data_IF_209916498875
#
_entry.id   IF_209916498875
#
_cell.length_a   1.000
_cell.length_b   1.000
_cell.length_c   1.000
_cell.angle_alpha   90.00
_cell.angle_beta   90.00
_cell.angle_gamma   90.00
#
_symmetry.space_group_name_H-M   'P 1'
#
loop_
_entity.id
_entity.type
_entity.pdbx_description
1 polymer ?
#
# COMPACT_ATOMS: atom_id res chain seq x y z
N UNK A 1 5.34 -9.54 18.52
CA UNK A 1 4.76 -8.83 17.53
C UNK A 1 3.94 -9.29 16.04
N UNK A 2 4.40 -10.36 15.56
CA UNK A 2 3.55 -11.39 14.83
C UNK A 2 2.26 -11.69 15.65
N UNK A 3 2.74 -12.43 16.64
CA UNK A 3 1.87 -12.57 17.54
C UNK A 3 0.70 -12.21 18.05
N UNK A 4 0.46 -10.87 18.25
CA UNK A 4 -0.27 -10.06 18.35
C UNK A 4 -0.94 -9.26 17.13
N UNK A 5 -0.62 -8.69 15.82
CA UNK A 5 -0.87 -8.07 15.04
C UNK A 5 -2.36 -8.67 14.03
N UNK A 6 -1.64 -10.13 14.07
CA UNK A 6 -2.41 -11.00 12.95
C UNK A 6 -3.28 -11.19 14.24
N UNK A 7 -3.57 -12.12 15.34
CA UNK A 7 -4.86 -12.64 16.07
C UNK A 7 -5.70 -11.33 16.29
N UNK A 8 -5.06 -10.03 16.57
CA UNK A 8 -5.73 -9.07 16.45
C UNK A 8 -6.85 -8.41 15.02
N UNK A 9 -6.24 -8.75 13.80
CA UNK A 9 -6.67 -8.54 12.74
C UNK A 9 -7.70 -9.56 12.37
N UNK A 10 -7.38 -10.94 12.81
CA UNK A 10 -8.45 -11.65 12.71
C UNK A 10 -9.62 -11.57 13.95
N UNK A 11 -9.10 -11.28 14.82
CA UNK A 11 -10.36 -10.91 15.80
C UNK A 11 -11.42 -9.50 15.92
N UNK A 12 -10.84 -8.74 14.87
CA UNK A 12 -11.33 -7.73 14.42
C UNK A 12 -12.26 -8.01 13.28
N UNK A 13 -11.79 -9.00 12.23
CA UNK A 13 -12.29 -9.42 11.15
C UNK A 13 -13.46 -10.19 11.72
N UNK A 14 -13.46 -11.45 12.34
CA UNK A 14 -14.41 -12.22 12.75
C UNK A 14 -15.58 -11.40 13.97
N UNK A 15 -15.20 -10.39 14.49
CA UNK A 15 -16.02 -9.63 15.02
C UNK A 15 -17.19 -8.70 13.96
N UNK A 16 -16.36 -8.46 13.03
CA UNK A 16 -17.47 -7.49 11.96
C UNK A 16 -18.59 -8.47 11.44
N UNK A 17 -17.92 -10.23 11.44
CA UNK A 17 -18.74 -11.00 10.93
C UNK A 17 -20.14 -11.28 12.13
N UNK A 18 -20.02 -11.32 13.00
CA UNK A 18 -20.90 -11.43 14.31
C UNK A 18 -22.23 -10.19 14.57
N UNK A 19 -22.85 -10.68 15.00
CA UNK A 19 -24.08 -9.49 15.17
C UNK A 19 -23.53 -8.97 16.83
N UNK A 20 -23.86 -8.28 16.73
CA UNK A 20 -23.25 -7.13 18.22
C UNK A 20 -21.66 -7.44 18.43
N UNK A 21 -21.19 -7.11 17.87
CA UNK A 21 -19.52 -7.95 17.21
C UNK A 21 -18.88 -6.51 17.56
N UNK A 22 -19.51 -5.18 17.18
CA UNK A 22 -18.74 -3.51 17.23
C UNK A 22 -18.01 -3.35 18.20
N UNK A 23 -18.76 -3.71 19.29
CA UNK A 23 -17.60 -3.36 20.68
C UNK A 23 -16.45 -4.64 20.96
N UNK A 24 -16.29 -6.12 20.60
CA UNK A 24 -15.31 -6.15 20.27
C UNK A 24 -14.55 -5.76 19.44
N UNK A 25 -15.04 -5.30 18.12
CA UNK A 25 -14.34 -4.53 16.28
C UNK A 25 -13.59 -3.75 17.31
N UNK A 26 -14.06 -2.69 17.76
CA UNK A 26 -13.76 -1.64 18.39
C UNK A 26 -12.68 -1.38 19.39
N UNK A 27 -12.60 -2.67 20.39
CA UNK A 27 -11.33 -3.06 21.35
C UNK A 27 -10.22 -3.29 20.60
N UNK A 28 -10.50 -4.46 19.40
CA UNK A 28 -9.34 -4.87 18.79
C UNK A 28 -8.94 -4.13 17.87
N UNK A 29 -9.12 -3.25 17.00
CA UNK A 29 -8.18 -1.56 16.74
C UNK A 29 -8.28 -0.72 17.43
N UNK A 30 -8.49 -0.66 18.57
CA UNK A 30 -7.51 0.12 19.46
C UNK A 30 -6.58 -0.41 19.78
N UNK A 31 -6.63 -1.60 20.28
CA UNK A 31 -5.33 -2.40 20.57
C UNK A 31 -4.06 -2.40 19.60
N UNK A 32 -4.67 -2.67 18.52
CA UNK A 32 -3.73 -2.79 16.92
C UNK A 32 -3.08 -1.02 17.01
N UNK A 33 -4.10 -0.16 17.05
CA UNK A 33 -3.11 1.40 17.16
C UNK A 33 -2.45 1.51 17.88
N UNK A 34 -2.55 1.09 19.10
CA UNK A 34 -1.71 1.05 20.15
C UNK A 34 -0.26 0.66 20.09
N UNK A 35 -0.67 -0.43 19.33
CA UNK A 35 0.73 -1.27 19.22
C UNK A 35 1.15 -1.22 18.28
N UNK A 36 0.74 -0.25 17.12
CA UNK A 36 1.05 0.35 15.76
C UNK A 36 2.00 1.99 16.21
N UNK A 37 1.63 2.45 17.03
CA UNK A 37 2.26 3.32 17.89
C UNK A 37 3.63 3.08 18.58
N UNK A 38 3.35 2.33 19.07
CA UNK A 38 4.75 1.98 20.45
C UNK A 38 5.63 0.71 20.51
N UNK A 39 5.59 0.06 19.08
CA UNK A 39 6.13 -1.12 19.18
C UNK A 39 7.41 -1.04 17.75
N UNK A 40 7.23 0.04 17.14
CA UNK A 40 8.38 0.18 15.76
C UNK A 40 9.40 -0.32 16.56
N UNK A 41 10.11 -0.02 17.16
CA UNK A 41 11.28 -0.51 17.58
C UNK A 41 12.03 -1.97 17.59
N UNK A 42 10.25 -2.73 18.32
CA UNK A 42 10.54 -3.93 18.37
C UNK A 42 10.97 -5.20 16.53
N UNK A 43 10.66 -4.34 15.82
CA UNK A 43 10.37 -5.05 14.32
C UNK A 43 11.67 -5.12 13.40
N UNK A 44 12.20 -6.08 13.53
CA UNK A 44 13.26 -6.68 12.57
C UNK A 44 12.30 -6.15 11.17
N UNK A 45 13.55 -5.91 9.91
CA UNK A 45 13.31 -6.19 8.64
C UNK A 45 12.35 -7.59 8.41
N UNK A 46 13.00 -8.88 8.72
CA UNK A 46 12.99 -10.36 8.26
C UNK A 46 11.24 -10.24 9.05
N UNK A 47 11.16 -10.02 10.38
CA UNK A 47 9.95 -10.24 10.64
C UNK A 47 8.63 -8.87 10.01
N UNK A 48 8.97 -7.73 9.56
CA UNK A 48 8.28 -6.93 8.86
C UNK A 48 7.86 -7.69 7.97
N UNK A 49 8.77 -8.20 7.19
CA UNK A 49 8.31 -8.93 5.29
C UNK A 49 7.55 -10.34 5.85
N UNK A 50 7.65 -10.98 6.37
CA UNK A 50 6.79 -12.33 6.87
C UNK A 50 5.99 -12.08 7.34
N UNK A 51 5.57 -10.86 8.17
CA UNK A 51 4.19 -10.34 8.55
C UNK A 51 3.50 -9.69 7.56
N UNK A 52 4.00 -9.23 6.75
CA UNK A 52 3.55 -8.58 4.99
C UNK A 52 2.60 -10.20 4.61
N UNK A 53 3.37 -11.14 4.66
CA UNK A 53 3.57 -12.32 3.76
C UNK A 53 1.68 -12.82 4.36
N UNK A 54 1.89 -12.85 6.02
CA UNK A 54 0.34 -13.52 6.65
C UNK A 54 -0.63 -12.77 6.25
N UNK A 55 -0.34 -11.28 6.45
CA UNK A 55 -1.14 -10.30 6.20
C UNK A 55 -1.98 -9.87 5.13
N UNK A 56 -0.98 -10.42 3.97
CA UNK A 56 -1.85 -10.58 2.80
C UNK A 56 -2.55 -12.13 2.28
N UNK A 57 -2.60 -13.08 2.93
CA UNK A 57 -2.99 -14.37 3.31
C UNK A 57 -4.18 -14.04 3.94
N UNK A 58 -4.02 -13.33 4.97
CA UNK A 58 -5.39 -13.62 6.10
C UNK A 58 -6.47 -12.41 5.31
N UNK A 59 -6.44 -11.39 4.40
CA UNK A 59 -6.49 -10.44 4.72
C UNK A 59 -7.58 -10.34 3.54
N UNK A 60 -7.52 -11.30 2.21
CA UNK A 60 -8.24 -11.84 0.68
C UNK A 60 -9.53 -11.67 1.06
N UNK A 61 -10.28 -11.44 2.28
CA UNK A 61 -11.71 -11.68 1.62
C UNK A 61 -12.36 -10.02 2.34
N UNK A 62 -11.36 -9.18 3.05
CA UNK A 62 -11.69 -8.35 3.42
C UNK A 62 -12.52 -6.83 3.07
N UNK A 63 -14.15 -7.00 3.46
CA UNK A 63 -14.81 -6.33 2.32
C UNK A 63 -15.19 -4.96 3.03
N UNK A 64 -14.59 -4.78 4.62
CA UNK A 64 -15.09 -3.38 5.19
C UNK A 64 -14.59 -2.60 4.79
N UNK A 65 -14.95 -1.33 4.41
CA UNK A 65 -13.88 0.17 4.14
C UNK A 65 -12.69 -0.08 5.70
N UNK A 66 -13.52 0.28 6.77
CA UNK A 66 -12.64 1.03 7.78
C UNK A 66 -11.62 -0.48 7.89
N UNK A 67 -12.04 -1.63 8.28
CA UNK A 67 -10.85 -2.71 8.10
C UNK A 67 -9.68 -2.97 7.38
N UNK A 68 -10.37 -2.35 6.19
CA UNK A 68 -8.92 -1.93 4.45
C UNK A 68 -8.01 -0.82 4.79
N UNK A 69 -8.70 -0.24 5.37
CA UNK A 69 -7.94 1.28 6.08
C UNK A 69 -6.89 0.83 7.05
N UNK A 70 -7.73 0.25 8.13
CA UNK A 70 -6.35 -0.62 8.92
C UNK A 70 -5.19 -0.93 8.62
N UNK A 71 -5.50 -2.40 8.12
CA UNK A 71 -4.82 -2.98 6.91
C UNK A 71 -4.02 -1.95 6.33
N UNK A 72 -4.04 -0.98 5.72
CA UNK A 72 -2.93 -0.23 4.77
C UNK A 72 -1.91 0.28 6.07
N UNK A 73 -2.82 0.66 7.03
CA UNK A 73 -2.26 1.56 8.43
C UNK A 73 -1.12 0.47 8.84
N UNK A 74 -1.58 -1.09 9.12
CA UNK A 74 -0.61 -2.24 9.26
C UNK A 74 0.32 -2.09 8.50
N UNK A 75 -0.13 -1.96 7.18
CA UNK A 75 1.39 -2.71 6.16
C UNK A 75 2.07 -1.16 5.96
N UNK A 76 1.33 0.24 6.04
CA UNK A 76 2.76 1.02 6.38
C UNK A 76 3.65 1.07 7.44
N UNK A 77 2.95 0.61 8.59
CA UNK A 77 4.11 0.47 9.98
C UNK A 77 4.82 -0.84 9.77
N UNK A 78 4.66 -1.62 8.96
CA UNK A 78 5.63 -2.77 8.76
C UNK A 78 6.80 -1.66 7.48
N UNK A 79 6.34 -1.51 6.79
CA UNK A 79 6.82 -0.77 5.70
C UNK A 79 7.87 0.64 6.92
N UNK A 80 7.33 1.30 7.00
CA UNK A 80 8.00 1.96 8.06
C UNK A 80 9.31 1.43 9.22
N UNK A 81 9.19 0.22 9.34
CA UNK A 81 10.52 -0.32 9.66
C UNK A 81 11.38 -1.01 9.63
N UNK A 82 11.10 -0.80 8.06
CA UNK A 82 12.55 -0.75 6.71
C UNK A 82 12.60 0.28 6.34
N UNK A 83 12.24 1.11 6.53
CA UNK A 83 12.83 2.76 6.10
C UNK A 83 13.43 3.76 6.78
N UNK A 84 14.37 3.79 6.14
CA UNK A 84 15.51 5.15 6.42
C UNK A 84 14.99 6.31 6.63
N UNK A 85 14.43 7.32 7.07
CA UNK A 85 14.31 8.77 6.87
C UNK A 85 15.17 9.31 6.39
N UNK A 86 16.24 9.42 6.76
CA UNK A 86 17.40 10.19 6.57
C UNK A 86 17.92 9.75 4.78
N UNK A 87 18.34 8.72 4.83
CA UNK A 87 18.59 8.08 3.11
C UNK A 87 17.31 8.13 2.33
N UNK A 88 16.02 7.89 2.58
CA UNK A 88 14.67 8.38 1.80
C UNK A 88 14.87 6.34 0.73
N UNK A 89 15.87 5.67 1.70
CA UNK A 89 15.59 4.45 0.82
C UNK A 89 14.84 3.23 2.08
N UNK A 90 14.38 2.23 1.49
CA UNK A 90 13.69 1.58 2.24
C UNK A 90 14.26 0.13 1.56
N UNK A 91 14.28 -1.07 2.89
CA UNK A 91 15.21 -1.74 2.73
C UNK A 91 15.00 -2.90 1.49
N UNK A 92 15.52 -3.49 0.62
CA UNK A 92 15.75 -4.16 -0.62
C UNK A 92 14.48 -5.19 -0.54
N UNK A 93 14.62 -5.83 1.03
CA UNK A 93 13.63 -7.26 0.75
C UNK A 93 12.38 -6.49 1.06
N UNK A 94 11.93 -5.45 1.66
CA UNK A 94 11.08 -5.10 1.92
C UNK A 94 10.36 -4.11 0.35
N UNK A 95 11.06 -3.49 -0.75
CA UNK A 95 11.13 -2.68 -1.32
C UNK A 95 10.76 -4.37 -2.65
N UNK A 96 11.31 -4.83 -2.49
CA UNK A 96 11.24 -6.11 -3.87
C UNK A 96 9.90 -6.89 -3.38
N UNK A 97 8.98 -6.94 -1.89
CA UNK A 97 8.33 -7.56 -1.73
C UNK A 97 6.85 -6.47 -2.25
N UNK A 98 7.41 -5.36 -2.18
CA UNK A 98 5.98 -4.43 -2.81
C UNK A 98 6.18 -4.43 -3.46
N UNK A 99 7.14 -4.97 -4.79
CA UNK A 99 7.16 -4.61 -5.94
C UNK A 99 5.76 -5.60 -6.57
N UNK A 100 6.74 -6.93 -6.45
CA UNK A 100 5.69 -8.30 -6.26
C UNK A 100 4.35 -8.45 -6.11
N UNK A 101 4.10 -7.71 -4.97
CA UNK A 101 2.64 -7.43 -4.46
C UNK A 101 2.32 -6.36 -5.49
N UNK A 102 2.34 -5.60 -5.69
CA UNK A 102 2.40 -4.73 -6.92
C UNK A 102 1.80 -5.15 -8.42
N UNK A 103 3.01 -6.30 -8.59
CA UNK A 103 2.96 -6.53 -10.17
C UNK A 103 1.83 -8.09 -10.46
N UNK A 104 1.90 -8.35 -8.69
CA UNK A 104 0.67 -9.76 -8.88
C UNK A 104 -0.80 -8.56 -8.80
N UNK A 105 -0.99 -7.47 -8.40
CA UNK A 105 -2.36 -7.17 -7.56
C UNK A 105 -2.37 -6.08 -9.76
N UNK A 106 -1.58 -6.25 -10.28
CA UNK A 106 -1.48 -5.45 -11.25
C UNK A 106 -2.03 -6.31 -12.48
N UNK A 107 -1.07 -7.54 -12.55
CA UNK A 107 -1.45 -8.79 -13.73
C UNK A 107 -2.58 -9.89 -13.26
N UNK A 108 -2.86 -10.40 -12.11
CA UNK A 108 -3.50 -11.05 -11.47
C UNK A 108 -5.18 -10.23 -11.40
N UNK A 109 -5.77 -10.69 -12.89
CA UNK A 109 -7.48 -9.99 -12.96
C UNK A 109 -8.81 -10.25 -11.66
N UNK A 110 -8.12 -11.60 -11.31
CA UNK A 110 -8.75 -11.99 -9.66
C UNK A 110 -7.72 -11.67 -8.91
N UNK A 111 -6.83 -10.78 -8.46
CA UNK A 111 -6.03 -10.87 -7.26
C UNK A 111 -6.52 -9.93 -5.86
N UNK A 112 -6.92 -10.98 -5.44
CA UNK A 112 -7.17 -10.74 -4.00
C UNK A 112 -6.65 -10.05 -3.17
N UNK A 113 -5.31 -9.93 -3.56
CA UNK A 113 -4.59 -8.67 -2.50
C UNK A 113 -5.63 -7.48 -2.93
N UNK A 114 -5.49 -6.70 -1.17
CA UNK A 114 -6.35 -5.27 -0.52
C UNK A 114 -5.49 -4.17 -1.63
N UNK A 115 -6.17 -3.44 -2.05
CA UNK A 115 -5.44 -2.49 -3.00
C UNK A 115 -5.05 -1.19 -1.44
N UNK A 116 -5.29 -1.18 -0.37
CA UNK A 116 -5.22 -0.84 0.25
C UNK A 116 -3.83 -0.99 1.05
N UNK A 117 -3.36 -2.67 1.02
CA UNK A 117 -2.04 -2.95 1.12
C UNK A 117 -1.16 -2.39 0.17
N UNK A 118 -1.26 -2.27 -0.90
CA UNK A 118 -0.47 -1.70 -1.97
C UNK A 118 -0.31 -0.54 -1.61
N UNK A 119 -1.54 0.53 -1.60
CA UNK A 119 -1.61 2.00 -2.29
C UNK A 119 -0.82 2.89 -0.99
N UNK A 120 -1.39 2.50 0.08
CA UNK A 120 -0.74 2.79 1.22
C UNK A 120 0.58 2.89 1.38
N UNK A 121 1.86 2.35 1.37
CA UNK A 121 3.22 2.75 1.36
C UNK A 121 3.30 3.34 0.49
N UNK A 122 3.23 3.08 -0.66
CA UNK A 122 3.73 3.88 -1.71
C UNK A 122 3.23 6.05 -1.77
N UNK A 123 1.50 5.94 -1.31
CA UNK A 123 1.41 7.23 -0.84
C UNK A 123 2.17 7.72 0.51
N UNK A 124 2.15 6.87 1.52
CA UNK A 124 3.13 7.51 2.51
C UNK A 124 4.79 7.87 2.89
N UNK A 125 5.36 6.99 1.74
CA UNK A 125 7.08 6.98 1.55
C UNK A 125 7.12 6.64 -0.23
N UNK A 126 6.71 7.98 -1.00
CA UNK A 126 7.10 7.86 -1.92
C UNK A 126 8.12 7.94 -2.66
N UNK A 127 9.13 8.58 -1.87
CA UNK A 127 10.96 8.82 -2.11
C UNK A 127 11.13 7.44 -1.83
N UNK A 128 10.94 6.54 -1.65
CA UNK A 128 11.61 5.11 -1.14
C UNK A 128 10.78 4.51 -2.76
N UNK A 129 10.36 4.99 -3.56
CA UNK A 129 9.93 4.39 -4.69
C UNK A 129 10.50 5.14 -6.12
N UNK A 130 11.37 6.15 -6.11
CA UNK A 130 11.28 6.84 -6.88
C UNK A 130 12.57 6.22 -8.21
N UNK A 131 13.30 5.40 -7.46
CA UNK A 131 14.04 4.40 -8.66
C UNK A 131 13.22 3.28 -9.47
N UNK A 132 11.84 2.77 -8.54
CA UNK A 132 11.48 2.05 -9.50
C UNK A 132 9.90 2.78 -10.16
N UNK A 133 10.19 3.93 -10.78
CA UNK A 133 9.17 4.65 -11.41
C UNK A 133 9.11 4.32 -12.34
N UNK A 134 10.55 3.85 -13.19
CA UNK A 134 10.38 3.11 -14.71
C UNK A 134 8.95 1.88 -14.81
N UNK A 135 9.47 1.28 -13.55
CA UNK A 135 8.79 -0.32 -13.15
C UNK A 135 7.21 0.10 -13.10
N UNK A 136 7.04 0.90 -12.07
CA UNK A 136 5.42 1.76 -11.86
C UNK A 136 4.62 1.72 -13.16
N UNK A 137 5.26 2.38 -13.80
CA UNK A 137 4.92 3.20 -15.61
C UNK A 137 4.80 2.38 -16.26
N UNK A 138 5.52 1.13 -16.00
CA UNK A 138 5.45 0.13 -17.45
C UNK A 138 3.91 -0.85 -16.82
N UNK A 139 3.82 -1.03 -15.49
CA UNK A 139 2.63 -1.55 -14.87
C UNK A 139 1.58 -0.92 -15.09
N UNK A 140 2.10 0.45 -15.00
CA UNK A 140 0.41 1.89 -14.64
C UNK A 140 -0.34 1.39 -16.47
N UNK A 141 0.34 1.44 -17.76
CA UNK A 141 0.18 1.69 -18.87
C UNK A 141 -0.06 0.06 -19.71
N UNK A 142 -1.36 0.01 -19.77
CA UNK A 142 -1.89 -1.23 -20.53
C UNK A 142 -1.81 -0.91 -22.37
N UNK A 143 -0.85 -1.49 -22.76
CA UNK A 143 -0.48 -1.26 -23.63
C UNK A 143 -1.71 -1.33 -24.79
N UNK A 144 -2.34 -2.45 -24.48
CA UNK A 144 -3.28 -2.82 -25.63
C UNK A 144 -4.74 -2.14 -25.61
N UNK A 145 -5.11 -1.86 -23.99
CA UNK A 145 -6.43 -0.79 -24.38
C UNK A 145 -5.77 0.97 -24.54
N UNK A 146 -4.60 1.04 -24.46
CA UNK A 146 -3.86 2.31 -24.45
C UNK A 146 -4.04 2.98 -23.08
N UNK A 147 -4.47 2.42 -21.86
CA UNK A 147 -4.97 2.96 -21.16
C UNK A 147 -4.06 2.97 -19.64
N UNK A 148 -4.32 4.26 -18.85
CA UNK A 148 -3.86 3.59 -17.05
C UNK A 148 -4.79 3.41 -16.18
N UNK A 149 -3.74 2.01 -15.65
CA UNK A 149 -4.54 1.26 -14.26
C UNK A 149 -4.81 2.24 -13.34
N UNK A 150 -5.84 2.12 -12.71
CA UNK A 150 -6.75 3.17 -12.07
C UNK A 150 -6.02 3.79 -10.79
N UNK A 151 -5.10 2.36 -9.89
CA UNK A 151 -4.54 2.17 -9.20
C UNK A 151 -3.14 2.87 -9.25
N UNK A 152 -2.63 2.88 -10.44
CA UNK A 152 -1.26 2.94 -10.99
C UNK A 152 -1.44 5.02 -11.07
N UNK A 153 -2.38 5.28 -11.27
CA UNK A 153 -2.85 6.82 -11.74
C UNK A 153 -2.79 7.24 -10.01
N UNK A 154 -3.10 7.00 -9.27
CA UNK A 154 -3.40 6.87 -8.11
C UNK A 154 -1.67 6.98 -7.52
N UNK A 155 -0.68 6.27 -7.36
CA UNK A 155 0.39 5.92 -7.05
C UNK A 155 1.27 6.89 -8.07
N UNK A 156 0.72 7.08 -9.23
CA UNK A 156 1.54 8.38 -9.84
C UNK A 156 1.31 9.99 -9.57
N UNK A 157 -0.01 10.34 -9.63
CA UNK A 157 -0.95 11.35 -9.10
C UNK A 157 0.31 11.75 -7.02
N UNK A 158 -0.18 10.99 -6.51
CA UNK A 158 0.58 11.12 -5.06
C UNK A 158 2.23 11.47 -5.28
N UNK A 159 3.30 10.48 -5.93
CA UNK A 159 4.46 10.68 -6.12
C UNK A 159 5.01 11.77 -7.17
N UNK A 160 3.87 12.81 -8.20
CA UNK A 160 4.30 13.91 -8.84
C UNK A 160 3.56 14.87 -7.61
N UNK A 161 3.44 15.23 -6.40
CA UNK A 161 2.91 15.87 -5.83
C UNK A 161 4.26 15.66 -4.43
N UNK A 162 4.43 14.82 -3.90
CA UNK A 162 5.46 14.68 -3.75
C UNK A 162 7.09 15.46 -4.11
N UNK A 163 6.92 15.22 -5.33
CA UNK A 163 8.41 15.20 -6.35
C UNK A 163 8.25 17.24 -6.51
N UNK A 164 7.23 17.46 -6.79
CA UNK A 164 6.92 18.92 -6.80
C UNK A 164 7.71 19.60 -5.05
N UNK A 165 8.12 19.26 -4.23
CA UNK A 165 8.47 19.67 -3.27
C UNK A 165 10.51 19.63 -3.47
N UNK A 166 10.58 18.48 -4.40
CA UNK A 166 12.40 18.17 -4.52
C UNK A 166 12.23 18.37 -5.67
N UNK A 167 13.50 19.46 -6.57
CA UNK A 167 13.88 19.85 -8.18
C UNK A 167 14.45 18.68 -8.50
N UNK A 168 13.25 17.73 -9.45
CA UNK A 168 13.02 16.45 -10.27
C UNK A 168 12.49 17.16 -11.37
N UNK A 169 13.02 17.88 -11.91
CA UNK A 169 12.73 18.09 -13.65
C UNK A 169 12.42 17.35 -14.64
N UNK A 170 12.64 16.24 -14.25
CA UNK A 170 12.72 14.72 -15.21
C UNK A 170 11.33 13.83 -15.05
N UNK A 171 11.44 14.07 -13.66
CA UNK A 171 10.13 13.20 -13.02
C UNK A 171 8.78 14.23 -12.91
N UNK A 172 8.73 15.34 -13.04
CA UNK A 172 7.87 16.38 -13.21
C UNK A 172 7.15 16.18 -14.55
N UNK A 173 8.17 16.30 -15.38
CA UNK A 173 7.59 15.92 -17.15
C UNK A 173 6.95 14.50 -17.71
N UNK A 174 7.34 13.80 -16.91
CA UNK A 174 6.92 12.49 -17.15
C UNK A 174 5.46 12.68 -16.68
N UNK A 175 5.20 12.95 -15.41
CA UNK A 175 3.83 12.85 -14.56
C UNK A 175 3.33 13.93 -15.06
N UNK A 176 3.30 15.00 -15.49
CA UNK A 176 2.33 16.09 -16.04
C UNK A 176 2.10 15.63 -17.50
N UNK A 177 2.79 14.37 -18.60
CA UNK A 177 2.21 14.14 -18.95
C UNK A 177 1.18 12.58 -18.85
N UNK A 178 1.45 12.14 -17.65
CA UNK A 178 0.61 10.86 -17.29
C UNK A 178 -0.58 11.58 -16.92
N UNK A 179 -0.42 12.69 -15.97
CA UNK A 179 -1.64 13.26 -14.98
C UNK A 179 -2.62 14.03 -16.20
N UNK A 180 -2.11 14.54 -17.94
CA UNK A 180 -2.99 14.90 -18.98
C UNK A 180 -3.19 13.80 -19.20
N UNK A 181 -2.72 12.65 -20.01
CA UNK A 181 -3.69 11.69 -20.69
C UNK A 181 -4.59 11.21 -19.71
N UNK A 182 -4.45 10.64 -17.86
CA UNK A 182 -5.34 10.40 -17.54
C UNK A 182 -6.42 11.74 -17.26
N UNK A 183 -6.56 12.60 -17.55
CA UNK A 183 -7.01 13.44 -17.31
C UNK A 183 -8.20 13.63 -18.40
N UNK A 184 -7.52 13.48 -19.67
CA UNK A 184 -8.16 12.97 -21.23
C UNK A 184 -8.97 11.90 -21.09
N UNK A 185 -8.69 11.03 -20.64
CA UNK A 185 -9.47 9.44 -20.33
C UNK A 185 -10.72 9.16 -19.33
N UNK A 186 -10.16 10.33 -18.17
CA UNK A 186 -11.52 10.67 -17.27
C UNK A 186 -13.02 11.43 -17.90
N UNK A 187 -12.23 11.71 -18.91
CA UNK A 187 -13.74 12.83 -19.70
C UNK A 187 -14.32 11.56 -20.45
N UNK A 188 -14.16 10.85 -20.88
CA UNK A 188 -14.44 9.96 -21.81
C UNK A 188 -15.95 9.38 -21.31
N UNK A 189 -16.67 9.61 -21.71
CA UNK A 189 -18.26 8.82 -21.23
C UNK A 189 -18.47 7.59 -21.66
N UNK A 190 -18.70 6.50 -20.42
CA UNK A 190 -19.13 4.63 -21.06
C UNK A 190 -19.42 4.83 -22.38
#
# INVERSE_FOLDING_TARGET
LQDLILPLVECAQQALRRKGGELTYKKAVNLLNIVLKHKREQLTEKKAVKLLDKLVLTTTETVNPEMRNILGSITSFLFAACYDAKENVVAESMRSKMFGLLEQYITDGNSQILSEIIITPFIKYPQAFLSELPRIMHFAFDESTRTFQRVCSVLLAHSSYSCYSSECSFVHSLLCSVVRMTSESLLLPH
#
